data_IF_791157737193
#
_entry.id   IF_791157737193
#
_cell.length_a   1.000
_cell.length_b   1.000
_cell.length_c   1.000
_cell.angle_alpha   90.00
_cell.angle_beta   90.00
_cell.angle_gamma   90.00
#
_symmetry.space_group_name_H-M   'P 1'
#
loop_
_entity.id
_entity.type
_entity.pdbx_description
1 polymer ?
#
# COMPACT_ATOMS: atom_id res chain seq x y z
N UNK A 1 21.66 -4.20 61.96
CA UNK A 1 20.50 -4.68 61.77
C UNK A 1 19.72 -3.84 60.99
N UNK A 2 20.03 -2.88 59.97
CA UNK A 2 19.32 -2.27 58.94
C UNK A 2 19.30 -2.21 57.96
N UNK A 3 19.52 -3.49 56.84
CA UNK A 3 19.76 -3.91 55.84
C UNK A 3 18.72 -4.15 55.45
N UNK A 4 18.02 -5.48 56.04
CA UNK A 4 17.25 -6.36 56.08
C UNK A 4 15.59 -5.60 55.60
N UNK A 5 15.23 -4.55 56.34
CA UNK A 5 14.02 -3.97 56.44
C UNK A 5 14.16 -2.95 54.91
N UNK A 6 15.17 -2.32 54.75
CA UNK A 6 15.01 -1.72 53.32
C UNK A 6 14.82 -2.75 52.17
N UNK A 7 15.29 -3.80 52.19
CA UNK A 7 15.71 -5.08 50.81
C UNK A 7 13.65 -5.44 50.81
N UNK A 8 12.94 -5.40 51.95
CA UNK A 8 11.71 -5.91 51.97
C UNK A 8 10.83 -4.92 51.18
N UNK A 9 11.33 -3.44 51.83
CA UNK A 9 10.14 -2.48 51.29
C UNK A 9 10.42 -2.07 49.69
N UNK A 10 11.73 -2.11 49.37
CA UNK A 10 12.16 -2.20 47.51
C UNK A 10 11.30 -3.29 46.99
N UNK A 11 11.00 -4.37 47.36
CA UNK A 11 10.55 -5.79 46.53
C UNK A 11 9.02 -5.29 46.18
N UNK A 12 8.29 -4.88 47.93
CA UNK A 12 6.75 -4.52 47.46
C UNK A 12 6.50 -3.39 46.71
N UNK A 13 7.26 -2.37 46.88
CA UNK A 13 6.97 -1.38 46.33
C UNK A 13 7.48 -1.62 44.15
N UNK A 14 8.31 -2.60 43.98
CA UNK A 14 8.56 -3.46 42.56
C UNK A 14 7.63 -3.84 42.14
N UNK A 15 6.82 -4.41 43.04
CA UNK A 15 5.25 -4.95 42.23
C UNK A 15 4.26 -4.57 42.63
N UNK A 16 3.99 -3.54 42.98
CA UNK A 16 2.71 -2.40 43.04
C UNK A 16 3.14 -1.72 41.62
N UNK A 17 4.62 -1.33 41.48
CA UNK A 17 4.50 -0.28 40.37
C UNK A 17 4.15 -1.48 39.00
N UNK A 18 4.63 -2.37 39.08
CA UNK A 18 4.33 -3.90 37.73
C UNK A 18 2.68 -3.93 37.42
N UNK A 19 1.89 -3.44 38.72
CA UNK A 19 0.49 -3.61 38.25
C UNK A 19 0.07 -2.43 37.58
N UNK A 20 0.78 -1.52 37.70
CA UNK A 20 -0.09 -0.23 36.98
C UNK A 20 0.51 0.27 35.69
N UNK A 21 1.95 -1.05 34.88
CA UNK A 21 1.63 -1.15 33.79
C UNK A 21 0.36 -1.56 33.17
N UNK A 22 -0.26 -1.03 32.47
CA UNK A 22 -1.57 -1.16 31.90
C UNK A 22 -1.57 -1.73 30.59
N UNK A 23 -2.15 -2.98 30.76
CA UNK A 23 -2.13 -3.26 29.02
C UNK A 23 -1.81 -2.72 27.90
N UNK A 24 -0.66 -2.79 27.31
CA UNK A 24 -0.68 -1.80 25.90
C UNK A 24 -1.85 -2.26 25.18
N UNK A 25 -2.39 -1.16 25.16
CA UNK A 25 -3.96 -1.21 24.17
C UNK A 25 -3.30 -1.21 22.61
N UNK A 26 -3.23 -2.32 21.55
CA UNK A 26 -3.50 -2.41 21.04
C UNK A 26 -4.15 -1.39 19.93
N UNK A 27 -3.36 -0.28 19.29
CA UNK A 27 -4.05 0.36 18.23
C UNK A 27 -3.70 -0.10 17.24
N UNK A 28 -4.80 -0.80 16.69
CA UNK A 28 -4.89 -0.93 14.83
C UNK A 28 -4.63 0.13 14.48
N UNK A 29 -3.69 0.20 13.28
CA UNK A 29 -2.69 1.33 12.99
C UNK A 29 -4.22 1.59 11.69
N UNK A 30 -4.42 2.47 11.39
CA UNK A 30 -5.64 3.18 10.54
C UNK A 30 -5.41 4.42 10.13
N UNK A 31 -6.11 4.51 9.19
CA UNK A 31 -5.83 6.11 8.28
C UNK A 31 -7.09 6.77 9.20
N UNK A 32 -6.79 8.04 9.39
CA UNK A 32 -7.58 9.35 9.81
C UNK A 32 -8.92 9.11 8.83
N UNK A 33 -10.02 9.45 10.04
CA UNK A 33 -11.31 9.56 9.10
C UNK A 33 -11.71 10.56 8.37
N UNK A 34 -12.35 10.29 7.54
CA UNK A 34 -12.69 11.06 5.97
C UNK A 34 -13.43 12.02 6.31
N UNK A 35 -13.27 13.82 6.52
CA UNK A 35 -13.70 14.75 6.59
C UNK A 35 -13.42 15.59 5.40
N UNK A 36 -14.61 15.70 4.62
CA UNK A 36 -14.81 16.73 3.48
C UNK A 36 -14.22 18.20 3.44
N UNK A 37 -14.33 18.80 5.00
CA UNK A 37 -13.74 19.87 5.23
C UNK A 37 -11.98 19.97 4.53
N UNK A 38 -11.52 18.99 4.86
CA UNK A 38 -10.05 18.89 4.21
C UNK A 38 -9.87 18.67 2.70
N UNK A 39 -11.21 18.47 1.53
CA UNK A 39 -11.24 18.34 0.43
C UNK A 39 -10.03 19.35 0.08
N UNK A 40 -8.97 19.40 -0.63
CA UNK A 40 -8.54 20.78 -1.39
C UNK A 40 -9.37 21.20 -2.35
N UNK A 41 -9.39 22.71 -2.07
CA UNK A 41 -10.12 23.78 -3.26
C UNK A 41 -9.74 23.26 -4.93
N UNK A 42 -10.25 23.34 -5.62
CA UNK A 42 -9.82 23.42 -6.96
C UNK A 42 -9.32 24.28 -7.21
N UNK A 43 -7.84 24.23 -8.05
CA UNK A 43 -7.28 25.19 -8.24
C UNK A 43 -6.36 24.18 -9.41
N UNK A 44 -5.45 25.35 -10.35
CA UNK A 44 -4.55 25.21 -11.41
C UNK A 44 -3.37 23.87 -10.85
N UNK A 45 -3.50 23.16 -11.34
CA UNK A 45 -1.84 22.31 -10.90
C UNK A 45 -0.73 23.44 -10.96
N UNK A 46 0.02 23.31 -9.71
CA UNK A 46 1.36 24.30 -9.74
C UNK A 46 1.98 23.37 -7.80
N UNK A 47 3.19 23.71 -8.43
CA UNK A 47 4.26 23.25 -7.42
C UNK A 47 3.91 24.33 -6.50
N UNK A 48 4.05 23.92 -4.81
CA UNK A 48 3.63 24.84 -3.92
C UNK A 48 4.68 25.55 -3.65
N UNK A 49 5.79 25.74 -3.78
CA UNK A 49 7.03 26.49 -4.03
C UNK A 49 7.58 26.26 -5.00
N UNK A 50 8.81 27.41 -5.77
CA UNK A 50 9.41 26.94 -6.79
C UNK A 50 10.65 25.44 -6.82
N UNK A 51 10.03 25.46 -7.91
CA UNK A 51 11.62 24.18 -8.18
C UNK A 51 12.67 24.19 -8.96
N UNK A 52 13.31 23.72 -9.13
CA UNK A 52 14.61 23.79 -10.08
C UNK A 52 15.17 21.89 -10.03
N UNK A 53 15.10 21.29 -11.86
CA UNK A 53 16.12 20.29 -12.11
C UNK A 53 17.39 20.63 -11.29
N UNK A 54 18.04 19.22 -11.27
CA UNK A 54 19.09 19.18 -10.40
C UNK A 54 19.88 18.09 -11.06
N UNK A 55 18.96 16.84 -11.17
CA UNK A 55 19.68 15.93 -12.59
C UNK A 55 19.07 15.68 -13.39
N UNK A 56 20.10 15.35 -14.47
CA UNK A 56 19.94 14.64 -16.03
C UNK A 56 18.54 13.82 -15.72
N UNK A 57 17.85 13.88 -17.23
CA UNK A 57 17.02 12.95 -16.97
C UNK A 57 17.14 11.90 -17.42
N UNK A 58 16.52 9.96 -16.75
CA UNK A 58 16.84 8.72 -16.11
C UNK A 58 17.10 8.61 -17.75
N UNK A 59 18.33 7.67 -17.93
CA UNK A 59 18.34 6.94 -19.43
C UNK A 59 18.04 5.88 -18.78
N UNK A 60 17.49 5.19 -20.38
CA UNK A 60 16.33 4.07 -20.61
C UNK A 60 17.37 3.10 -21.60
N UNK A 61 17.21 1.50 -21.68
CA UNK A 61 17.39 1.20 -22.40
C UNK A 61 16.59 0.15 -23.28
N UNK A 62 16.83 -0.58 -24.22
CA UNK A 62 16.03 -2.02 -25.12
C UNK A 62 17.34 -2.43 -24.84
N UNK A 63 17.32 -3.72 -24.20
CA UNK A 63 18.27 -4.78 -24.53
C UNK A 63 17.36 -5.94 -25.72
N UNK A 64 18.45 -5.64 -27.03
CA UNK A 64 18.02 -6.51 -28.13
C UNK A 64 18.43 -7.90 -28.34
N UNK A 65 17.51 -8.73 -28.00
CA UNK A 65 17.71 -10.33 -28.57
C UNK A 65 16.55 -11.06 -27.43
N UNK A 66 16.12 -10.65 -26.44
CA UNK A 66 14.63 -11.24 -25.83
C UNK A 66 13.44 -10.45 -26.61
N UNK A 67 13.23 -11.20 -27.97
CA UNK A 67 12.07 -10.75 -27.93
C UNK A 67 11.01 -11.32 -26.80
N UNK A 68 10.26 -10.14 -26.34
CA UNK A 68 9.26 -10.78 -25.81
C UNK A 68 8.23 -11.24 -26.79
N UNK A 69 8.12 -12.27 -27.24
CA UNK A 69 7.72 -13.21 -28.09
C UNK A 69 5.83 -13.41 -27.49
N UNK A 70 4.81 -13.74 -28.08
CA UNK A 70 3.37 -14.15 -27.34
C UNK A 70 3.73 -15.04 -26.38
N UNK A 71 4.72 -15.61 -25.98
CA UNK A 71 5.10 -16.50 -25.12
C UNK A 71 6.01 -15.96 -23.87
N UNK A 72 5.81 -14.83 -23.02
CA UNK A 72 6.49 -14.18 -22.27
C UNK A 72 5.31 -12.75 -21.83
N UNK A 73 4.20 -12.63 -22.69
CA UNK A 73 2.80 -11.89 -21.54
C UNK A 73 2.59 -13.14 -20.85
N UNK A 74 2.88 -12.45 -19.40
CA UNK A 74 2.35 -12.83 -18.37
C UNK A 74 0.63 -13.71 -18.40
N UNK A 75 0.59 -14.57 -17.50
CA UNK A 75 -0.87 -15.26 -17.97
C UNK A 75 -2.05 -14.61 -18.04
N UNK A 76 -1.76 -13.68 -17.07
CA UNK A 76 -2.93 -12.39 -17.13
C UNK A 76 -3.24 -11.31 -18.39
N UNK A 77 -1.90 -11.60 -18.92
CA UNK A 77 -2.19 -10.54 -20.58
C UNK A 77 -2.36 -11.55 -21.52
N UNK A 78 -2.12 -12.72 -21.26
CA UNK A 78 -2.18 -13.62 -22.41
C UNK A 78 -3.90 -13.86 -22.94
N UNK A 79 -4.64 -13.30 -22.68
CA UNK A 79 -5.95 -13.19 -23.00
C UNK A 79 -6.36 -12.01 -23.52
N UNK A 80 -5.81 -10.70 -23.71
CA UNK A 80 -6.09 -9.80 -24.24
C UNK A 80 -6.70 -9.67 -25.67
N UNK A 81 -5.55 -10.48 -26.49
CA UNK A 81 -6.48 -10.72 -27.96
C UNK A 81 -8.06 -10.98 -27.71
N UNK A 82 -8.24 -11.95 -26.65
CA UNK A 82 -9.97 -12.47 -26.43
C UNK A 82 -10.69 -10.73 -25.73
N UNK A 83 -10.37 -10.78 -24.39
CA UNK A 83 -10.74 -9.39 -23.88
C UNK A 83 -11.12 -8.29 -25.06
N UNK A 84 -10.18 -8.06 -26.07
CA UNK A 84 -10.09 -6.98 -27.17
C UNK A 84 -11.41 -7.15 -28.17
N UNK A 85 -11.84 -8.44 -28.15
CA UNK A 85 -13.11 -8.54 -29.17
C UNK A 85 -14.21 -8.30 -27.88
N UNK A 86 -14.59 -7.87 -26.81
CA UNK A 86 -15.27 -7.09 -25.90
C UNK A 86 -15.29 -6.08 -25.53
N UNK A 87 -13.88 -5.21 -25.31
CA UNK A 87 -13.77 -3.91 -25.36
C UNK A 87 -12.19 -4.07 -25.28
N UNK A 88 -11.86 -2.25 -25.69
CA UNK A 88 -10.28 -1.57 -25.89
C UNK A 88 -10.42 -0.79 -24.98
N UNK A 89 -11.61 -0.51 -23.67
CA UNK A 89 -11.65 0.78 -23.39
C UNK A 89 -11.76 2.14 -23.66
N UNK A 90 -12.26 1.77 -24.86
CA UNK A 90 -13.01 3.34 -25.31
C UNK A 90 -14.09 4.22 -24.64
N UNK A 91 -13.77 5.26 -24.74
CA UNK A 91 -14.43 6.32 -23.92
C UNK A 91 -14.46 6.37 -22.47
N UNK A 92 -13.64 5.59 -21.80
CA UNK A 92 -13.05 5.60 -20.36
C UNK A 92 -11.60 7.04 -20.87
N UNK A 93 -11.19 7.62 -19.65
CA UNK A 93 -10.43 8.78 -19.22
C UNK A 93 -9.53 7.86 -17.95
N UNK A 94 -8.32 7.89 -18.39
CA UNK A 94 -7.03 7.12 -16.98
C UNK A 94 -6.71 8.38 -17.18
N UNK A 95 -6.42 8.86 -15.83
CA UNK A 95 -5.79 9.83 -14.83
C UNK A 95 -4.17 9.01 -14.42
N UNK A 96 -3.13 9.11 -15.10
CA UNK A 96 -2.08 8.93 -14.43
C UNK A 96 -1.26 10.01 -13.56
N UNK A 97 -1.40 9.96 -12.30
CA UNK A 97 -0.79 10.55 -11.11
C UNK A 97 0.48 10.37 -11.21
N UNK A 98 1.79 10.76 -11.49
CA UNK A 98 3.46 10.05 -11.94
C UNK A 98 4.34 11.01 -12.07
N UNK A 99 5.20 10.64 -12.66
CA UNK A 99 6.24 11.59 -13.08
C UNK A 99 6.26 12.70 -14.51
N UNK A 100 4.77 12.71 -14.86
CA UNK A 100 4.33 13.15 -15.89
C UNK A 100 4.65 11.80 -17.52
N UNK A 101 4.06 12.01 -18.34
CA UNK A 101 4.14 11.13 -19.63
C UNK A 101 4.45 12.06 -20.80
N UNK A 102 5.29 11.23 -21.13
CA UNK A 102 5.66 12.06 -22.46
C UNK A 102 4.90 11.50 -23.99
N UNK A 103 5.18 12.24 -24.54
CA UNK A 103 4.25 12.47 -25.83
C UNK A 103 4.99 11.23 -26.69
N UNK A 104 4.43 10.52 -27.43
CA UNK A 104 4.75 8.92 -27.82
C UNK A 104 3.80 8.73 -29.27
N UNK A 105 4.54 8.26 -29.74
CA UNK A 105 3.17 8.28 -31.23
C UNK A 105 2.10 7.11 -30.92
N UNK A 106 3.01 6.26 -29.97
CA UNK A 106 1.64 4.95 -29.49
C UNK A 106 0.99 5.52 -28.46
N UNK A 107 0.95 6.44 -27.84
CA UNK A 107 0.24 7.34 -26.93
C UNK A 107 -0.98 8.22 -27.46
N UNK A 108 -1.55 7.96 -28.74
CA UNK A 108 -1.87 8.87 -29.04
C UNK A 108 -3.26 10.13 -28.93
N UNK A 109 -3.42 9.52 -27.34
CA UNK A 109 -4.49 10.28 -26.73
C UNK A 109 -4.43 10.37 -25.39
N UNK A 110 -3.11 11.11 -25.46
CA UNK A 110 -2.69 11.84 -24.07
C UNK A 110 -2.94 13.04 -24.13
N UNK A 111 -3.61 13.51 -23.29
CA UNK A 111 -4.36 15.10 -22.23
C UNK A 111 -3.45 15.64 -21.50
N UNK A 112 -2.93 16.81 -21.68
CA UNK A 112 -2.57 17.47 -20.09
C UNK A 112 -3.51 17.46 -19.20
N UNK A 113 -2.88 17.20 -17.76
CA UNK A 113 -3.51 17.40 -16.92
C UNK A 113 -3.52 18.04 -15.50
N UNK A 114 -1.69 18.36 -15.97
CA UNK A 114 -1.24 19.60 -15.31
C UNK A 114 0.20 19.09 -14.77
N UNK A 115 1.04 20.38 -13.65
CA UNK A 115 1.79 19.81 -13.35
C UNK A 115 2.05 20.17 -11.62
N UNK A 116 2.60 19.35 -10.51
CA UNK A 116 2.79 20.09 -9.52
C UNK A 116 4.26 20.23 -8.91
N UNK A 117 5.31 19.75 -10.14
CA UNK A 117 6.49 19.42 -9.63
C UNK A 117 7.68 21.04 -10.13
N UNK A 118 6.62 20.94 -11.42
CA UNK A 118 7.67 22.37 -12.22
C UNK A 118 6.17 23.46 -12.59
N UNK A 119 6.58 23.76 -14.40
CA UNK A 119 5.88 24.45 -14.92
C UNK A 119 5.33 24.34 -16.04
N UNK A 120 5.12 22.72 -16.73
CA UNK A 120 4.44 22.10 -17.64
C UNK A 120 3.02 21.62 -17.33
N UNK A 121 2.79 21.30 -18.70
CA UNK A 121 1.39 20.82 -18.58
C UNK A 121 1.31 19.40 -17.83
N UNK A 122 1.80 18.51 -17.30
CA UNK A 122 2.61 17.30 -17.51
C UNK A 122 2.75 16.00 -18.51
N UNK A 123 2.93 16.57 -19.58
CA UNK A 123 3.05 16.00 -20.85
C UNK A 123 4.62 15.70 -21.28
N UNK A 124 5.44 15.62 -20.14
CA UNK A 124 6.89 15.80 -20.34
C UNK A 124 7.23 14.98 -18.78
N UNK A 125 8.06 13.49 -19.12
CA UNK A 125 8.83 12.34 -18.12
C UNK A 125 10.38 12.78 -17.97
N UNK A 126 10.89 13.05 -17.30
CA UNK A 126 12.47 12.89 -17.21
C UNK A 126 12.85 12.08 -16.40
N UNK A 127 12.14 11.47 -15.43
CA UNK A 127 12.14 10.42 -14.46
C UNK A 127 11.51 8.65 -15.42
N UNK A 128 11.43 8.79 -16.61
CA UNK A 128 11.40 7.60 -17.19
C UNK A 128 10.63 6.63 -16.92
N UNK A 129 9.10 7.04 -15.62
CA UNK A 129 8.53 6.04 -15.10
C UNK A 129 7.08 6.29 -15.39
N UNK A 130 6.75 7.70 -15.56
CA UNK A 130 4.97 8.03 -15.94
C UNK A 130 4.75 7.57 -17.34
N UNK A 131 5.94 7.80 -18.10
CA UNK A 131 5.47 7.32 -20.08
C UNK A 131 5.37 5.83 -19.68
N UNK A 132 6.74 4.96 -18.71
CA UNK A 132 5.90 3.11 -19.22
C UNK A 132 4.95 3.16 -17.96
N UNK A 133 4.75 3.61 -17.20
CA UNK A 133 3.37 3.84 -16.62
C UNK A 133 2.02 3.31 -17.85
N UNK A 134 1.77 4.79 -18.63
CA UNK A 134 0.91 5.09 -19.48
C UNK A 134 1.20 3.77 -20.18
N UNK A 135 2.48 3.53 -20.25
CA UNK A 135 2.75 2.26 -21.74
C UNK A 135 2.07 1.05 -21.84
N UNK A 136 1.94 0.90 -20.68
CA UNK A 136 1.37 -0.60 -19.48
C UNK A 136 -0.09 -0.19 -19.60
N UNK A 137 -0.82 1.14 -19.30
CA UNK A 137 -2.18 1.11 -19.44
C UNK A 137 -2.72 1.16 -21.08
N UNK A 138 -1.72 1.87 -21.71
CA UNK A 138 -2.89 2.25 -23.40
C UNK A 138 -1.85 2.21 -24.25
N UNK A 139 -0.91 1.70 -24.25
CA UNK A 139 0.19 1.75 -25.51
C UNK A 139 -1.00 1.38 -26.84
N UNK A 140 -0.66 1.83 -27.89
CA UNK A 140 -1.47 1.10 -29.07
C UNK A 140 -0.64 0.28 -29.75
N UNK A 141 -1.40 -1.36 -30.34
CA UNK A 141 0.07 -1.94 -30.79
C UNK A 141 0.39 -1.58 -32.11
N UNK A 142 1.50 -1.89 -32.23
CA UNK A 142 2.38 -1.78 -33.54
C UNK A 142 3.14 -3.16 -34.08
N UNK A 143 2.15 -4.12 -34.29
CA UNK A 143 2.52 -5.24 -34.93
C UNK A 143 3.94 -5.25 -36.18
N UNK A 144 4.11 -4.36 -36.51
CA UNK A 144 5.69 -4.14 -37.57
C UNK A 144 6.82 -3.78 -36.73
N UNK A 145 6.82 -3.24 -35.25
CA UNK A 145 7.56 -2.93 -34.57
C UNK A 145 7.90 -4.15 -33.57
N UNK A 146 7.00 -4.11 -32.71
CA UNK A 146 6.51 -5.45 -31.75
C UNK A 146 5.82 -5.80 -31.47
N UNK A 147 5.79 -6.43 -30.39
CA UNK A 147 4.33 -7.35 -30.03
C UNK A 147 3.94 -6.45 -28.45
N UNK A 148 4.30 -5.75 -27.92
CA UNK A 148 4.18 -4.71 -27.03
C UNK A 148 2.78 -3.90 -27.07
N UNK A 149 1.68 -3.48 -26.09
CA UNK A 149 0.85 -3.17 -25.97
C UNK A 149 0.22 -2.82 -24.73
N UNK A 150 -0.65 -1.90 -24.26
CA UNK A 150 -1.33 -1.80 -23.41
C UNK A 150 -2.54 -2.25 -22.96
N UNK A 151 -2.84 -2.90 -21.18
CA UNK A 151 -4.08 -3.01 -21.63
C UNK A 151 -5.55 -2.61 -21.99
N UNK A 152 -5.32 -1.47 -21.74
CA UNK A 152 -6.65 -0.57 -22.66
C UNK A 152 -6.28 0.30 -23.91
N UNK A 153 -5.91 -0.06 -25.43
CA UNK A 153 -5.14 0.58 -26.21
C UNK A 153 -6.30 2.00 -26.26
N UNK A 154 -7.56 1.72 -26.31
CA UNK A 154 -8.54 3.15 -26.54
C UNK A 154 -8.68 3.87 -25.89
N UNK A 155 -8.44 3.91 -24.71
CA UNK A 155 -8.75 5.03 -23.55
C UNK A 155 -7.83 6.37 -23.92
N UNK A 156 -8.39 7.17 -22.88
CA UNK A 156 -7.58 8.60 -22.96
C UNK A 156 -6.77 8.43 -21.80
N UNK A 157 -5.50 9.29 -21.56
CA UNK A 157 -5.09 9.12 -20.86
C UNK A 157 -5.17 10.60 -20.75
N UNK A 158 -4.89 10.82 -19.30
CA UNK A 158 -4.42 12.51 -18.41
C UNK A 158 -3.64 12.26 -17.98
N UNK A 159 -2.01 13.09 -18.31
CA UNK A 159 -0.82 12.96 -17.79
C UNK A 159 -0.97 14.16 -16.29
N UNK A 160 -0.72 13.94 -15.35
CA UNK A 160 -0.60 14.15 -14.12
C UNK A 160 0.65 14.64 -13.66
N UNK A 161 1.78 15.49 -13.74
CA UNK A 161 2.77 15.26 -13.08
C UNK A 161 3.20 15.58 -11.88
N UNK A 162 2.58 14.95 -10.42
CA UNK A 162 3.39 14.77 -9.11
C UNK A 162 4.50 15.10 -8.77
N UNK A 163 5.18 14.11 -9.16
CA UNK A 163 6.55 13.20 -8.19
C UNK A 163 7.34 13.55 -9.58
N UNK A 164 8.81 14.07 -8.80
CA UNK A 164 10.13 13.62 -9.66
C UNK A 164 10.74 13.36 -8.62
N UNK A 165 12.42 12.82 -8.90
CA UNK A 165 13.53 12.44 -8.31
C UNK A 165 14.28 13.46 -8.99
N UNK A 166 14.32 13.96 -10.21
CA UNK A 166 15.35 14.77 -11.35
C UNK A 166 14.71 15.91 -10.82
N UNK A 167 14.18 16.29 -9.89
CA UNK A 167 13.36 18.06 -9.30
C UNK A 167 13.72 18.23 -7.69
N UNK A 168 13.84 19.43 -7.25
CA UNK A 168 13.97 19.52 -6.18
C UNK A 168 13.50 20.87 -6.08
N UNK A 169 13.07 21.46 -4.81
CA UNK A 169 12.77 22.93 -4.28
C UNK A 169 13.92 23.89 -4.72
N UNK A 170 13.89 24.86 -4.72
CA UNK A 170 14.92 26.15 -4.69
C UNK A 170 15.10 26.81 -3.11
N UNK A 171 16.34 26.37 -2.89
CA UNK A 171 17.04 26.32 -1.68
C UNK A 171 17.03 25.15 -0.80
N UNK A 172 16.55 24.49 -1.62
CA UNK A 172 16.57 22.61 -0.60
C UNK A 172 17.90 22.09 -1.03
N UNK A 173 18.96 21.89 -1.13
CA UNK A 173 19.94 21.14 -1.19
C UNK A 173 19.60 19.73 -1.02
N UNK A 174 19.08 19.33 0.09
CA UNK A 174 19.02 18.08 0.83
C UNK A 174 17.97 17.50 0.39
N UNK A 175 16.87 18.00 -0.55
CA UNK A 175 15.64 17.08 -0.99
C UNK A 175 16.30 16.53 -1.99
N UNK A 176 15.36 14.86 -1.76
CA UNK A 176 15.68 14.22 -3.25
C UNK A 176 14.86 14.01 -3.85
N UNK A 177 13.92 15.08 -4.34
CA UNK A 177 12.57 14.94 -4.91
C UNK A 177 11.73 15.79 -4.60
N UNK A 178 10.76 15.82 -5.45
CA UNK A 178 9.30 16.64 -4.68
C UNK A 178 7.97 15.52 -5.13
N UNK A 179 7.11 15.92 -4.36
CA UNK A 179 5.88 15.19 -4.26
C UNK A 179 5.41 14.99 -3.23
N UNK A 180 4.61 15.00 -2.58
CA UNK A 180 3.96 14.68 -1.00
C UNK A 180 2.50 14.39 -1.17
N UNK A 181 1.96 14.14 0.56
CA UNK A 181 0.74 14.42 0.22
C UNK A 181 -0.55 14.98 -0.22
N UNK A 182 0.27 16.08 0.07
CA UNK A 182 -0.70 17.15 -0.35
C UNK A 182 -0.82 17.36 -1.53
N UNK A 183 0.27 17.66 -2.26
CA UNK A 183 0.00 17.46 -3.47
C UNK A 183 -0.54 16.28 -4.64
N UNK A 184 -0.17 15.32 -3.87
CA UNK A 184 -0.92 13.81 -3.85
C UNK A 184 -2.54 13.66 -4.07
N UNK A 185 -3.57 14.86 -2.91
CA UNK A 185 -4.32 15.07 -2.61
C UNK A 185 -5.11 15.94 -3.92
N UNK A 186 -4.21 17.05 -4.26
CA UNK A 186 -4.42 18.17 -4.96
C UNK A 186 -4.71 17.68 -6.60
N UNK A 187 -3.96 16.50 -6.85
CA UNK A 187 -3.22 15.88 -8.37
C UNK A 187 -4.82 14.96 -8.24
N UNK A 188 -5.08 13.80 -7.12
CA UNK A 188 -6.44 12.93 -7.41
C UNK A 188 -7.59 14.07 -7.54
N UNK A 189 -7.94 15.26 -6.63
CA UNK A 189 -8.73 16.03 -6.93
C UNK A 189 -8.83 16.75 -8.52
N UNK A 190 -7.71 16.93 -9.17
CA UNK A 190 -8.10 17.39 -10.36
C UNK A 190 -7.94 16.26 -11.48
N UNK A 191 -7.43 15.27 -11.35
CA UNK A 191 -7.94 14.20 -12.44
C UNK A 191 -9.40 13.92 -12.11
N UNK A 192 -10.10 13.33 -10.96
CA UNK A 192 -11.38 13.33 -10.70
C UNK A 192 -12.62 15.19 -11.65
N UNK A 193 -11.84 16.05 -11.13
CA UNK A 193 -12.44 17.15 -12.00
C UNK A 193 -12.26 17.38 -13.04
N UNK A 194 -11.22 16.76 -13.81
CA UNK A 194 -10.99 16.14 -15.75
C UNK A 194 -11.73 15.16 -15.95
N UNK A 195 -12.28 14.54 -15.41
CA UNK A 195 -12.85 13.37 -15.43
C UNK A 195 -12.78 12.20 -15.34
N UNK A 196 -11.73 11.48 -14.76
CA UNK A 196 -11.07 10.47 -14.69
C UNK A 196 -12.01 9.17 -14.43
N UNK A 197 -12.35 8.53 -15.41
CA UNK A 197 -13.02 7.40 -15.01
C UNK A 197 -12.10 6.16 -14.06
N UNK A 198 -11.05 6.60 -14.06
CA UNK A 198 -10.14 5.56 -13.64
C UNK A 198 -8.76 6.65 -13.09
N UNK A 199 -8.24 6.08 -12.09
CA UNK A 199 -6.79 7.04 -11.06
C UNK A 199 -5.66 6.17 -10.87
N UNK A 200 -4.96 6.17 -11.71
CA UNK A 200 -3.50 5.24 -11.16
C UNK A 200 -2.60 6.29 -10.77
N UNK A 201 -2.57 5.62 -9.73
CA UNK A 201 -1.13 6.41 -8.46
C UNK A 201 -0.07 5.08 -8.02
N UNK A 202 0.92 5.91 -8.65
CA UNK A 202 2.17 4.89 -8.81
C UNK A 202 3.09 5.41 -7.69
N UNK A 203 2.90 6.12 -7.46
CA UNK A 203 3.87 7.19 -6.22
C UNK A 203 2.80 6.76 -4.75
N UNK A 204 3.70 6.53 -3.83
CA UNK A 204 3.09 5.77 -2.72
C UNK A 204 4.09 6.81 -1.72
N UNK A 205 4.08 7.13 -0.42
CA UNK A 205 4.37 7.50 0.66
C UNK A 205 4.34 6.59 1.93
N UNK A 206 5.56 5.70 2.28
CA UNK A 206 5.69 4.61 3.35
C UNK A 206 6.30 5.60 4.46
N UNK A 207 6.32 5.34 6.09
CA UNK A 207 6.91 6.20 7.18
C UNK A 207 6.35 4.89 7.79
N UNK A 208 7.47 4.87 8.94
CA UNK A 208 6.48 4.47 10.20
C UNK A 208 5.23 4.44 10.97
N UNK A 209 4.21 3.74 11.07
CA UNK A 209 2.96 4.01 11.40
C UNK A 209 2.80 4.77 12.50
N UNK A 210 3.71 4.92 13.61
CA UNK A 210 3.97 5.94 14.57
C UNK A 210 4.10 7.28 14.42
N UNK A 211 4.73 7.59 12.83
CA UNK A 211 5.04 8.83 12.12
C UNK A 211 4.05 9.13 11.07
N UNK A 212 2.89 8.40 10.73
CA UNK A 212 2.10 8.51 9.91
C UNK A 212 1.99 9.67 9.51
N UNK A 213 2.01 10.13 8.34
CA UNK A 213 1.98 11.60 8.19
C UNK A 213 0.24 11.96 8.06
N UNK A 214 0.50 13.60 8.32
CA UNK A 214 -1.11 13.92 7.77
C UNK A 214 -1.79 14.07 6.40
N UNK A 215 -2.57 13.07 6.61
CA UNK A 215 -3.14 13.25 4.81
C UNK A 215 -4.52 12.93 4.95
N UNK A 216 -4.82 13.88 6.02
CA UNK A 216 -6.20 13.64 6.09
C UNK A 216 -6.93 14.61 4.60
N UNK A 217 -6.23 15.55 3.61
CA UNK A 217 -6.68 16.19 2.26
C UNK A 217 -6.94 15.14 1.58
N UNK A 218 -5.88 13.88 1.49
CA UNK A 218 -5.97 13.17 0.27
C UNK A 218 -6.87 11.86 0.69
N UNK A 219 -6.87 11.89 2.03
CA UNK A 219 -8.44 10.82 2.14
C UNK A 219 -9.69 11.83 1.82
N UNK A 220 -10.23 12.73 2.04
CA UNK A 220 -10.89 13.37 1.59
C UNK A 220 -10.83 13.69 0.04
N UNK A 221 -9.80 13.84 -1.04
CA UNK A 221 -9.94 14.06 -1.96
C UNK A 221 -10.14 12.22 -2.71
N UNK A 222 -9.70 11.41 -1.99
CA UNK A 222 -10.18 10.16 -2.27
C UNK A 222 -11.78 9.85 -2.46
N UNK A 223 -11.93 9.72 -0.94
CA UNK A 223 -13.12 9.90 -1.23
C UNK A 223 -14.36 10.79 -2.14
N UNK A 224 -13.88 11.64 -2.65
CA UNK A 224 -14.60 12.60 -3.33
C UNK A 224 -14.16 11.92 -5.27
N UNK A 225 -13.13 12.18 -5.09
CA UNK A 225 -13.07 10.95 -6.52
C UNK A 225 -14.02 9.73 -6.60
N UNK A 226 -14.42 8.90 -5.43
CA UNK A 226 -15.14 7.25 -5.66
C UNK A 226 -16.51 7.55 -5.55
N UNK A 227 -16.57 8.59 -4.08
CA UNK A 227 -18.63 8.66 -3.90
C UNK A 227 -18.89 10.08 -4.82
N UNK A 228 -18.25 10.84 -5.28
CA UNK A 228 -19.29 11.77 -5.55
C UNK A 228 -18.43 11.81 -7.22
N UNK A 229 -17.25 11.50 -7.78
CA UNK A 229 -17.28 11.48 -9.45
C UNK A 229 -17.13 9.51 -9.49
N UNK A 230 -17.58 9.04 -8.68
CA UNK A 230 -17.28 7.40 -9.42
C UNK A 230 -16.53 7.06 -10.54
N UNK A 231 -14.83 7.65 -9.55
CA UNK A 231 -13.71 7.26 -10.18
C UNK A 231 -13.16 5.74 -9.48
N UNK A 232 -12.97 5.21 -10.21
CA UNK A 232 -11.74 3.65 -9.76
C UNK A 232 -10.36 4.47 -9.59
N UNK A 233 -9.81 4.33 -8.50
CA UNK A 233 -8.70 4.57 -7.97
C UNK A 233 -7.32 3.36 -7.94
N UNK A 234 -6.68 3.49 -8.55
CA UNK A 234 -5.96 2.10 -8.31
C UNK A 234 -4.34 2.69 -8.04
N UNK A 235 -4.37 2.15 -7.07
CA UNK A 235 -2.37 2.30 -6.11
C UNK A 235 -1.47 1.16 -5.92
N UNK A 236 -0.23 1.54 -6.00
CA UNK A 236 0.82 0.39 -6.05
C UNK A 236 0.60 0.01 -4.41
N UNK A 237 0.70 -0.63 -4.08
CA UNK A 237 1.22 -1.63 -2.52
C UNK A 237 2.39 -0.97 -1.96
N UNK A 238 3.71 -0.87 -2.65
CA UNK A 238 4.91 -0.04 -2.26
C UNK A 238 6.10 -1.31 -2.82
N UNK A 239 6.84 -0.99 -2.55
CA UNK A 239 7.87 -1.88 -2.42
C UNK A 239 9.38 -2.21 -1.52
N UNK A 240 9.95 -2.82 -1.66
CA UNK A 240 11.07 -3.05 -0.32
C UNK A 240 12.30 -3.85 -0.88
N UNK A 241 13.52 -3.59 -0.05
CA UNK A 241 15.01 -4.21 -0.36
C UNK A 241 15.65 -3.25 -0.81
N UNK A 242 15.64 -1.87 -1.09
CA UNK A 242 16.43 -0.52 -1.63
C UNK A 242 16.28 0.88 -0.49
N UNK A 243 17.27 1.45 -1.17
CA UNK A 243 17.39 2.69 -0.50
C UNK A 243 16.25 3.92 -1.10
N UNK A 244 15.17 4.79 -0.30
CA UNK A 244 14.13 5.40 -0.79
C UNK A 244 12.80 4.53 -0.70
N UNK A 245 13.33 3.16 -0.26
CA UNK A 245 11.58 2.23 -0.35
C UNK A 245 11.35 2.04 1.13
N UNK A 246 10.20 1.34 0.90
CA UNK A 246 9.78 1.00 2.60
C UNK A 246 10.33 0.06 3.11
N UNK A 247 10.04 0.56 4.55
CA UNK A 247 10.48 -0.72 5.78
C UNK A 247 9.89 -1.79 5.08
N UNK A 248 10.82 -2.77 5.33
CA UNK A 248 10.29 -4.27 5.25
C UNK A 248 8.59 -4.42 6.20
N UNK A 249 7.85 -5.17 5.63
CA UNK A 249 6.83 -5.90 6.68
C UNK A 249 6.73 -7.45 7.05
N UNK A 250 6.45 -7.77 7.69
CA UNK A 250 6.31 -9.26 8.09
C UNK A 250 5.07 -9.53 7.02
N UNK A 251 5.15 -10.79 6.41
CA UNK A 251 4.61 -11.85 5.03
C UNK A 251 3.13 -11.59 5.90
N UNK A 252 2.81 -12.36 6.96
CA UNK A 252 1.56 -12.57 7.73
C UNK A 252 0.82 -11.01 8.33
N UNK A 253 1.22 -9.32 8.06
CA UNK A 253 1.00 -8.58 8.81
C UNK A 253 -0.67 -8.23 8.59
N UNK A 254 -1.38 -7.96 9.69
CA UNK A 254 -2.28 -7.49 10.04
C UNK A 254 -2.75 -6.58 10.04
N UNK A 255 -3.76 -5.72 10.12
CA UNK A 255 -4.53 -3.89 10.55
C UNK A 255 -3.64 -4.16 12.35
N UNK A 256 -3.26 -5.05 13.25
CA UNK A 256 -3.00 -4.74 14.46
C UNK A 256 -1.47 -5.23 14.51
N UNK A 257 -1.28 -5.40 13.36
CA UNK A 257 0.41 -5.99 13.50
C UNK A 257 0.97 -5.02 12.38
N UNK A 258 0.55 -4.21 11.84
CA UNK A 258 1.04 -3.19 10.79
C UNK A 258 2.16 -2.01 11.62
N UNK A 259 3.40 -2.09 10.80
CA UNK A 259 4.46 -1.54 11.41
C UNK A 259 4.73 -0.07 10.04
N UNK A 260 4.39 -0.13 9.09
CA UNK A 260 4.37 0.96 8.25
C UNK A 260 3.09 1.32 7.88
N UNK A 261 2.76 2.91 7.60
CA UNK A 261 1.95 3.42 6.94
C UNK A 261 2.24 3.46 5.58
N UNK A 262 1.04 3.08 4.41
CA UNK A 262 1.39 2.89 3.74
C UNK A 262 0.51 4.29 2.64
N UNK A 263 0.08 5.42 2.43
CA UNK A 263 -0.56 6.63 1.51
C UNK A 263 -0.50 6.36 0.16
N UNK A 264 -1.21 6.39 -0.65
CA UNK A 264 -2.70 6.43 -0.30
C UNK A 264 -3.04 4.88 0.25
N UNK A 265 -2.28 3.71 0.04
CA UNK A 265 -3.07 2.48 -0.16
C UNK A 265 -3.80 1.83 1.23
N UNK A 266 -3.52 2.62 2.20
CA UNK A 266 -3.86 1.82 3.76
C UNK A 266 -5.61 2.97 3.77
N UNK A 267 -5.83 3.81 2.67
CA UNK A 267 -7.28 4.08 2.63
C UNK A 267 -8.29 2.86 1.92
N UNK A 268 -8.19 1.77 2.58
CA UNK A 268 -8.41 0.19 1.65
C UNK A 268 -10.07 1.04 1.13
N UNK A 269 -10.88 1.46 1.65
CA UNK A 269 -12.42 1.31 1.31
C UNK A 269 -12.50 2.04 0.42
N UNK A 270 -11.32 3.22 -0.46
CA UNK A 270 -11.46 3.91 -1.54
C UNK A 270 -9.96 3.54 -2.85
N UNK A 271 -9.51 2.64 -2.66
CA UNK A 271 -7.96 2.51 -3.03
C UNK A 271 -8.05 0.96 -3.26
N UNK A 272 -8.05 0.52 -4.66
CA UNK A 272 -7.75 -0.91 -4.97
C UNK A 272 -6.02 -0.67 -5.12
N UNK A 273 -5.51 -1.43 -4.04
CA UNK A 273 -4.07 -1.58 -4.13
C UNK A 273 -3.87 -2.88 -4.76
N UNK A 274 -2.64 -2.67 -5.45
CA UNK A 274 -1.74 -3.71 -6.37
C UNK A 274 -0.52 -4.31 -5.67
N UNK A 275 -0.43 -5.09 -5.58
CA UNK A 275 0.98 -6.10 -5.02
C UNK A 275 1.41 -6.84 -6.67
N UNK A 276 2.75 -7.04 -6.64
CA UNK A 276 3.21 -7.08 -7.62
C UNK A 276 3.89 -9.10 -7.61
N UNK A 277 3.68 -9.13 -8.70
CA UNK A 277 3.82 -10.87 -9.05
C UNK A 277 4.67 -10.75 -10.24
N UNK A 278 6.15 -12.06 -10.42
CA UNK A 278 6.55 -13.01 -11.15
C UNK A 278 5.69 -13.18 -12.37
N UNK A 279 6.12 -13.44 -13.76
CA UNK A 279 5.32 -14.02 -15.05
C UNK A 279 4.77 -15.61 -14.42
N UNK A 280 4.77 -16.10 -13.18
CA UNK A 280 4.15 -17.72 -12.81
C UNK A 280 3.20 -16.81 -11.74
N UNK A 281 3.34 -15.77 -11.67
CA UNK A 281 2.29 -15.37 -10.48
C UNK A 281 2.08 -15.31 -8.84
N UNK A 282 3.97 -15.56 -8.71
CA UNK A 282 4.51 -15.63 -7.61
C UNK A 282 4.09 -14.41 -6.73
N UNK A 283 4.71 -13.93 -5.67
CA UNK A 283 5.10 -12.83 -5.29
C UNK A 283 6.42 -12.03 -5.64
N UNK A 284 6.24 -11.08 -5.87
CA UNK A 284 7.72 -10.52 -5.99
C UNK A 284 7.99 -10.51 -4.82
N UNK A 285 9.76 -10.63 -4.69
CA UNK A 285 10.52 -10.29 -3.34
C UNK A 285 10.56 -8.79 -2.81
N UNK A 286 10.29 -7.99 -3.78
CA UNK A 286 10.58 -6.58 -3.26
C UNK A 286 8.61 -5.95 -3.04
N UNK A 287 7.75 -6.86 -3.14
CA UNK A 287 6.20 -6.42 -2.49
C UNK A 287 5.53 -6.12 -1.68
N UNK A 288 5.39 -5.25 -1.14
CA UNK A 288 5.19 -4.58 0.43
C UNK A 288 4.06 -5.46 0.69
N UNK A 289 3.85 -6.40 1.78
CA UNK A 289 3.16 -7.10 2.38
C UNK A 289 2.16 -5.87 3.21
N UNK A 290 0.71 -5.74 3.08
CA UNK A 290 -0.05 -5.16 3.95
C UNK A 290 -1.64 -5.47 3.84
N UNK A 291 -2.19 -5.17 5.16
CA UNK A 291 -3.88 -5.33 5.17
C UNK A 291 -4.70 -5.02 4.17
N UNK A 292 -3.88 -3.61 3.59
CA UNK A 292 -4.99 -3.24 2.38
C UNK A 292 -4.45 -3.86 0.92
N UNK A 293 -4.19 -4.63 0.50
CA UNK A 293 -3.45 -5.12 -0.67
C UNK A 293 -4.82 -5.95 -1.03
N UNK A 294 -5.65 -5.68 -2.03
CA UNK A 294 -6.72 -6.16 -2.66
C UNK A 294 -6.35 -7.11 -3.71
N UNK A 295 -5.60 -6.53 -4.73
CA UNK A 295 -5.19 -7.56 -5.64
C UNK A 295 -3.84 -7.96 -6.00
N UNK A 296 -3.17 -8.72 -7.13
CA UNK A 296 -1.80 -8.21 -7.23
C UNK A 296 -2.00 -8.73 -9.10
N UNK A 297 -0.49 -8.05 -10.20
CA UNK A 297 -0.54 -7.60 -10.99
C UNK A 297 0.85 -8.07 -11.59
N UNK A 298 1.32 -8.36 -12.47
CA UNK A 298 2.74 -8.61 -13.11
C UNK A 298 3.34 -7.25 -13.23
N UNK A 299 4.54 -7.18 -12.07
CA UNK A 299 5.21 -6.10 -11.95
C UNK A 299 6.92 -6.09 -11.81
N UNK A 300 7.07 -7.54 -12.63
CA UNK A 300 8.58 -7.46 -12.69
C UNK A 300 9.40 -7.94 -14.12
N UNK A 301 10.23 -7.65 -14.38
CA UNK A 301 11.00 -7.34 -15.66
C UNK A 301 9.78 -6.83 -17.09
N UNK A 302 9.18 -5.90 -16.67
CA UNK A 302 8.56 -5.31 -17.46
C UNK A 302 8.87 -4.51 -18.47
N UNK A 303 7.78 -4.61 -19.78
CA UNK A 303 8.43 -3.94 -20.94
C UNK A 303 7.69 -2.51 -21.21
N UNK A 304 8.16 -1.47 -21.83
CA UNK A 304 7.14 -0.31 -21.65
C UNK A 304 7.58 0.45 -22.66
N UNK A 305 6.68 1.86 -23.07
CA UNK A 305 7.46 2.97 -23.75
C UNK A 305 8.24 3.55 -23.32
N UNK A 306 9.55 4.11 -24.32
CA UNK A 306 10.26 5.07 -23.65
C UNK A 306 9.70 6.50 -23.98
N UNK A 307 10.18 7.59 -22.90
CA UNK A 307 9.94 8.54 -22.88
C UNK A 307 10.74 9.56 -23.72
N UNK A 308 11.93 8.38 -24.19
CA UNK A 308 12.75 9.17 -25.47
C UNK A 308 12.92 8.15 -26.87
N UNK A 309 12.00 8.84 -27.76
CA UNK A 309 11.79 8.53 -28.80
C UNK A 309 9.70 7.84 -29.13
N UNK A 310 10.17 6.69 -29.84
CA UNK A 310 8.92 5.78 -30.19
C UNK A 310 8.64 4.31 -29.79
N UNK A 311 10.10 4.47 -29.34
CA UNK A 311 10.50 2.35 -29.06
C UNK A 311 10.34 2.25 -27.50
N UNK A 312 10.04 0.73 -27.66
CA UNK A 312 9.88 0.03 -26.39
C UNK A 312 11.56 0.03 -25.15
N UNK A 313 11.35 0.11 -24.26
CA UNK A 313 12.53 -0.10 -22.93
C UNK A 313 11.96 -1.22 -21.71
N UNK A 314 12.85 -1.98 -21.24
CA UNK A 314 12.73 -3.13 -20.41
C UNK A 314 13.94 -2.83 -19.51
N UNK A 315 14.66 -1.83 -19.14
CA UNK A 315 15.80 -1.46 -18.62
C UNK A 315 15.81 -0.04 -17.91
N UNK A 316 16.09 0.12 -17.01
CA UNK A 316 16.60 1.77 -16.24
C UNK A 316 18.24 1.57 -15.96
N UNK A 317 18.64 2.74 -16.80
CA UNK A 317 19.87 3.33 -16.07
C UNK A 317 20.29 3.15 -14.63
N UNK A 318 21.58 2.90 -14.28
CA UNK A 318 21.40 3.25 -12.66
C UNK A 318 23.34 2.82 -12.50
N UNK A 319 23.51 3.71 -11.59
CA UNK A 319 25.10 3.53 -11.34
C UNK A 319 25.92 2.73 -11.46
N UNK A 320 25.10 0.91 -11.36
CA UNK A 320 25.92 -0.28 -11.31
C UNK A 320 25.76 -1.08 -12.73
N UNK A 321 25.05 -0.10 -13.89
CA UNK A 321 24.64 -0.54 -15.16
C UNK A 321 22.95 -0.69 -14.86
N UNK A 322 22.71 -1.19 -16.35
CA UNK A 322 20.91 -0.91 -16.80
C UNK A 322 20.30 -2.46 -15.80
N UNK A 323 19.10 -1.92 -14.74
CA UNK A 323 18.28 -2.84 -14.54
C UNK A 323 16.77 -2.89 -14.95
N UNK A 324 16.43 -4.13 -14.67
CA UNK A 324 15.10 -4.61 -15.40
C UNK A 324 14.08 -3.71 -14.86
N UNK A 325 13.16 -3.12 -15.31
CA UNK A 325 12.18 -2.57 -15.11
C UNK A 325 11.15 -3.39 -14.30
N UNK A 326 11.15 -3.07 -12.85
CA UNK A 326 10.64 -3.86 -11.65
C UNK A 326 10.13 -2.92 -10.66
N UNK A 327 8.18 -3.23 -10.10
CA UNK A 327 7.97 -2.41 -9.08
C UNK A 327 6.94 -2.72 -9.04
N UNK A 328 5.87 -2.52 -7.96
CA UNK A 328 4.35 -2.57 -7.68
C UNK A 328 3.92 -1.22 -8.65
N UNK A 329 4.51 -0.32 -9.24
CA UNK A 329 4.33 0.76 -9.95
C UNK A 329 3.81 0.47 -11.25
N UNK A 330 4.98 -0.87 -11.62
CA UNK A 330 4.16 -1.23 -12.73
C UNK A 330 3.06 -2.66 -12.96
N UNK A 331 2.63 -2.80 -11.96
CA UNK A 331 1.64 -3.67 -11.45
C UNK A 331 0.72 -2.84 -11.23
N UNK A 332 -0.31 -2.18 -10.44
CA UNK A 332 -0.80 -0.95 -10.83
C UNK A 332 -1.72 -0.60 -12.10
N UNK A 333 -0.64 -0.11 -12.78
CA UNK A 333 -1.00 0.16 -14.44
C UNK A 333 -1.77 -1.05 -14.85
N UNK A 334 -1.58 -2.07 -15.29
CA UNK A 334 -2.10 -3.38 -15.52
C UNK A 334 -3.63 -3.52 -15.10
N UNK A 335 -3.77 -3.14 -13.88
CA UNK A 335 -5.29 -3.49 -12.60
C UNK A 335 -5.98 -2.02 -13.26
N UNK A 336 -5.28 -1.01 -13.60
CA UNK A 336 -5.59 0.66 -14.40
C UNK A 336 -6.67 0.05 -15.63
N UNK A 337 -5.68 -0.62 -16.41
CA UNK A 337 -6.67 -0.99 -17.88
C UNK A 337 -7.38 -1.58 -17.67
N UNK A 338 -6.94 -2.67 -16.82
CA UNK A 338 -8.38 -3.03 -16.26
C UNK A 338 -9.65 -2.81 -16.00
N UNK A 339 -9.75 -2.23 -15.43
CA UNK A 339 -10.53 -0.89 -14.34
C UNK A 339 -11.17 -0.13 -15.91
N UNK A 340 -10.38 0.31 -16.38
CA UNK A 340 -11.24 1.03 -18.08
C UNK A 340 -11.56 -0.09 -18.76
N UNK A 341 -11.18 -1.34 -19.03
CA UNK A 341 -11.76 -1.80 -19.64
C UNK A 341 -13.20 -2.46 -18.83
N UNK A 342 -13.24 -2.88 -18.29
CA UNK A 342 -14.48 -2.94 -17.21
C UNK A 342 -15.58 -2.11 -17.45
N UNK A 343 -14.91 -0.24 -17.30
CA UNK A 343 -15.93 0.52 -17.43
C UNK A 343 -16.84 0.60 -18.32
N UNK A 344 -15.60 0.14 -19.69
CA UNK A 344 -16.38 0.62 -21.06
C UNK A 344 -17.41 -0.68 -21.43
N UNK A 345 -17.32 -1.83 -20.64
CA UNK A 345 -18.11 -3.01 -20.96
C UNK A 345 -18.87 -3.17 -20.28
N UNK A 346 -19.25 -2.18 -18.91
CA UNK A 346 -20.19 -2.37 -18.44
C UNK A 346 -20.06 -0.75 -17.28
N UNK A 347 -20.84 0.15 -18.52
CA UNK A 347 -20.34 1.67 -17.92
C UNK A 347 -21.25 2.09 -16.71
N UNK A 348 -22.39 1.13 -16.39
CA UNK A 348 -23.26 1.44 -15.55
C UNK A 348 -22.97 1.02 -14.03
N UNK A 349 -21.58 0.47 -13.64
CA UNK A 349 -21.19 -0.10 -12.64
C UNK A 349 -20.63 1.20 -12.14
N UNK A 350 -20.74 0.99 -10.71
CA UNK A 350 -20.23 2.14 -9.94
C UNK A 350 -18.32 1.95 -9.62
N UNK A 351 -17.49 2.40 -8.71
CA UNK A 351 -16.21 2.50 -8.92
C UNK A 351 -15.97 1.31 -8.08
N UNK A 352 -16.73 1.22 -6.93
CA UNK A 352 -16.68 0.10 -6.13
C UNK A 352 -17.43 -1.08 -5.93
N UNK A 353 -18.07 -1.48 -7.29
CA UNK A 353 -18.80 -2.32 -8.04
C UNK A 353 -17.46 -2.89 -9.01
N UNK A 354 -16.87 -2.27 -9.68
CA UNK A 354 -15.77 -2.39 -10.19
C UNK A 354 -14.60 -2.54 -9.84
N UNK A 355 -14.47 -2.51 -8.27
CA UNK A 355 -13.05 -2.77 -7.56
C UNK A 355 -12.92 -4.06 -7.18
N UNK A 356 -14.70 -4.10 -6.45
CA UNK A 356 -15.28 -5.96 -6.08
C UNK A 356 -15.22 -6.95 -7.58
N UNK A 357 -15.59 -6.61 -8.28
CA UNK A 357 -15.45 -7.15 -9.44
C UNK A 357 -14.36 -7.65 -9.85
N UNK A 358 -12.94 -7.03 -10.11
CA UNK A 358 -11.84 -7.14 -9.88
C UNK A 358 -11.29 -7.80 -9.40
N UNK A 359 -11.89 -7.85 -7.65
CA UNK A 359 -11.51 -9.06 -6.45
C UNK A 359 -11.64 -10.32 -6.73
N UNK A 360 -13.41 -10.22 -7.32
CA UNK A 360 -13.81 -11.09 -7.28
C UNK A 360 -14.04 -12.76 -7.88
N UNK A 361 -13.33 -11.72 -9.48
CA UNK A 361 -12.46 -12.52 -10.06
C UNK A 361 -10.88 -12.95 -10.26
N UNK A 362 -10.42 -12.73 -9.79
CA UNK A 362 -9.24 -12.84 -9.77
C UNK A 362 -8.85 -14.37 -9.24
N UNK A 363 -7.64 -14.93 -9.52
CA UNK A 363 -7.03 -16.21 -9.05
C UNK A 363 -6.96 -15.95 -7.69
N UNK A 364 -7.58 -16.48 -6.49
CA UNK A 364 -7.33 -16.58 -5.32
C UNK A 364 -6.36 -17.30 -4.81
N UNK A 365 -5.73 -16.91 -3.61
CA UNK A 365 -4.44 -18.01 -2.91
C UNK A 365 -5.48 -18.99 -2.06
N UNK A 366 -4.89 -19.63 -1.76
CA UNK A 366 -5.94 -20.98 -1.24
C UNK A 366 -6.33 -20.49 -0.04
N UNK A 367 -6.21 -19.39 0.92
CA UNK A 367 -6.79 -19.07 1.86
C UNK A 367 -7.78 -17.59 1.45
N UNK A 368 -8.10 -17.40 0.35
CA UNK A 368 -9.15 -16.74 -0.20
C UNK A 368 -8.50 -15.83 -0.60
N UNK A 369 -7.51 -14.76 0.61
CA UNK A 369 -7.13 -13.33 0.69
C UNK A 369 -5.25 -13.64 1.50
N UNK A 370 -4.46 -13.26 1.18
CA UNK A 370 -3.39 -13.12 2.14
C UNK A 370 -2.92 -11.16 1.86
N UNK A 371 -1.83 -10.88 2.36
CA UNK A 371 -1.16 -9.33 2.29
C UNK A 371 -0.14 -9.07 1.33
N UNK A 372 0.44 -10.43 0.39
CA UNK A 372 0.62 -9.99 -0.45
C UNK A 372 0.48 -9.79 -1.87
N UNK A 373 -0.44 -10.35 -2.08
CA UNK A 373 -1.64 -10.11 -3.70
C UNK A 373 -3.38 -10.05 -3.13
N UNK A 374 -3.40 -9.65 -1.98
CA UNK A 374 -4.65 -9.80 -1.60
C UNK A 374 -5.82 -10.77 -2.18
N UNK A 375 -6.65 -10.88 -2.58
CA UNK A 375 -7.60 -11.66 -3.22
C UNK A 375 -7.07 -12.28 -4.62
N UNK A 376 -5.56 -12.25 -4.28
CA UNK A 376 -4.84 -12.73 -5.86
C UNK A 376 -4.60 -12.12 -7.33
N UNK A 377 -4.03 -12.84 -8.07
CA UNK A 377 -4.01 -12.35 -9.68
C UNK A 377 -5.01 -12.02 -9.98
N UNK A 378 -4.95 -10.71 -10.69
CA UNK A 378 -6.28 -9.96 -11.53
C UNK A 378 -6.26 -11.37 -12.84
N UNK A 379 -7.65 -11.30 -13.35
CA UNK A 379 -7.65 -12.21 -14.80
C UNK A 379 -9.07 -11.46 -15.41
N UNK A 380 -8.25 -10.63 -16.00
CA UNK A 380 -9.02 -9.77 -17.15
C UNK A 380 -10.31 -10.34 -17.93
N UNK A 381 -9.86 -11.65 -18.58
CA UNK A 381 -11.05 -12.26 -19.36
C UNK A 381 -12.46 -12.36 -18.25
N UNK A 382 -11.97 -12.96 -17.23
CA UNK A 382 -13.10 -13.58 -16.56
C UNK A 382 -13.66 -12.23 -15.87
N UNK A 383 -13.14 -10.83 -15.74
CA UNK A 383 -13.53 -10.10 -14.96
C UNK A 383 -14.25 -8.56 -16.56
N UNK A 384 -13.95 -9.14 -17.75
CA UNK A 384 -14.44 -8.36 -18.84
C UNK A 384 -16.14 -9.11 -19.09
N UNK A 385 -16.06 -10.67 -19.07
CA UNK A 385 -16.57 -11.64 -19.77
C UNK A 385 -17.77 -11.66 -18.56
N UNK A 386 -18.03 -12.12 -17.48
CA UNK A 386 -18.96 -12.20 -15.94
C UNK A 386 -20.26 -11.44 -16.45
N UNK A 387 -21.56 -11.99 -16.79
CA UNK A 387 -22.39 -10.97 -16.44
C UNK A 387 -23.25 -11.48 -15.07
N UNK A 388 -22.47 -11.80 -14.30
CA UNK A 388 -22.45 -11.74 -12.95
C UNK A 388 -22.52 -10.44 -12.54
N UNK A 389 -23.62 -8.90 -11.79
CA UNK A 389 -23.03 -8.07 -11.45
C UNK A 389 -22.87 -8.79 -9.92
N UNK A 390 -21.88 -8.74 -9.18
CA UNK A 390 -21.85 -8.87 -7.83
C UNK A 390 -23.09 -8.11 -7.22
N UNK A 391 -23.93 -8.98 -6.47
CA UNK A 391 -24.89 -8.25 -5.96
C UNK A 391 -24.17 -7.58 -4.95
N UNK A 392 -23.91 -6.04 -4.13
CA UNK A 392 -23.31 -5.46 -3.50
C UNK A 392 -23.70 -6.93 -2.13
N UNK A 393 -22.57 -7.36 -1.96
CA UNK A 393 -22.49 -8.37 -0.83
C UNK A 393 -22.71 -7.40 0.57
N UNK A 394 -23.09 -7.75 1.48
CA UNK A 394 -23.02 -6.98 2.43
C UNK A 394 -21.84 -7.05 2.59
N UNK A 395 -21.55 -5.80 3.03
CA UNK A 395 -20.53 -5.40 3.92
C UNK A 395 -20.49 -6.61 4.62
N UNK A 396 -19.29 -7.36 5.30
CA UNK A 396 -18.63 -7.91 6.62
C UNK A 396 -18.96 -6.07 7.14
N UNK A 397 -20.07 -5.82 7.63
CA UNK A 397 -20.47 -5.24 9.05
C UNK A 397 -19.87 -5.92 9.68
N UNK A 398 -18.86 -5.34 10.56
CA UNK A 398 -18.72 -5.57 11.81
C UNK A 398 -19.99 -5.82 12.43
N UNK A 399 -20.15 -6.75 13.24
CA UNK A 399 -21.62 -6.76 13.29
C UNK A 399 -22.02 -5.69 14.38
N UNK A 400 -22.93 -4.93 13.12
CA UNK A 400 -23.45 -4.18 13.79
C UNK A 400 -23.94 -4.24 15.38
N UNK A 401 -23.14 -3.15 16.67
CA UNK A 401 -23.17 -3.27 18.08
C UNK A 401 -24.70 -3.86 18.10
N UNK A 402 -24.69 -4.85 18.33
CA UNK A 402 -26.17 -5.73 18.97
C UNK A 402 -26.29 -4.63 20.04
N UNK A 403 -27.79 -3.94 20.14
CA UNK A 403 -28.29 -3.26 21.07
C UNK A 403 -28.45 -4.35 22.19
N UNK A 404 -27.73 -4.31 23.14
CA UNK A 404 -27.16 -4.71 24.70
C UNK A 404 -28.58 -4.53 24.85
N UNK A 405 -29.65 -5.77 25.02
CA UNK A 405 -30.91 -5.41 26.03
C UNK A 405 -30.41 -4.74 27.49
N UNK A 406 -30.71 -3.68 27.84
CA UNK A 406 -30.30 -3.27 28.98
C UNK A 406 -30.42 -4.25 29.70
N UNK A 407 -29.53 -5.00 30.76
CA UNK A 407 -29.67 -5.86 31.57
C UNK A 407 -30.03 -5.81 32.81
N UNK A 408 -31.73 -6.36 32.88
CA UNK A 408 -32.26 -6.50 34.21
C UNK A 408 -31.41 -6.65 35.07
N UNK A 409 -31.46 -6.76 36.27
CA UNK A 409 -30.45 -6.65 37.34
C UNK A 409 -30.78 -8.46 37.90
N UNK A 410 -29.69 -9.60 37.58
CA UNK A 410 -30.11 -10.45 37.99
C UNK A 410 -29.21 -10.50 38.89
N UNK A 411 -29.29 -11.46 40.02
CA UNK A 411 -28.66 -11.59 41.24
C UNK A 411 -27.74 -12.45 41.45
N UNK A 412 -26.77 -12.35 42.15
CA UNK A 412 -25.83 -13.20 41.45
C UNK A 412 -25.33 -14.88 41.88
N UNK A 413 -25.33 -15.88 41.17
CA UNK A 413 -25.23 -17.34 41.59
C UNK A 413 -23.55 -17.69 42.23
N UNK A 414 -23.00 -18.76 42.40
CA UNK A 414 -22.34 -18.74 43.22
C UNK A 414 -21.05 -19.39 42.23
N UNK A 415 -19.87 -18.49 43.04
CA UNK A 415 -18.64 -18.29 42.30
C UNK A 415 -17.88 -19.46 41.90
N UNK A 416 -17.21 -20.41 41.19
CA UNK A 416 -16.87 -21.17 40.72
C UNK A 416 -15.06 -21.22 41.40
N UNK A 417 -14.69 -21.65 42.59
CA UNK A 417 -13.75 -21.32 43.37
C UNK A 417 -12.62 -22.22 42.82
N UNK A 418 -12.66 -23.23 41.86
CA UNK A 418 -12.00 -23.98 41.37
C UNK A 418 -10.00 -23.13 40.56
N UNK A 419 -10.47 -21.52 40.35
CA UNK A 419 -9.36 -20.93 39.52
C UNK A 419 -8.79 -20.00 40.84
N UNK A 420 -9.48 -20.22 41.85
CA UNK A 420 -8.98 -19.44 43.16
C UNK A 420 -7.89 -20.58 44.09
N UNK A 421 -8.45 -21.59 43.98
CA UNK A 421 -7.71 -22.63 44.33
C UNK A 421 -5.88 -22.88 43.83
N UNK A 422 -6.70 -23.18 42.52
CA UNK A 422 -5.13 -23.39 42.10
C UNK A 422 -3.86 -22.14 42.08
N UNK A 423 -4.69 -21.07 42.05
CA UNK A 423 -3.69 -19.76 42.20
C UNK A 423 -3.41 -19.65 43.61
N UNK A 424 -4.09 -20.03 44.40
CA UNK A 424 -3.32 -19.86 45.89
C UNK A 424 -2.54 -21.23 46.37
N UNK A 425 -2.92 -22.25 45.71
CA UNK A 425 -1.81 -23.57 45.56
C UNK A 425 -0.59 -23.04 45.34
N UNK A 426 -0.14 -22.82 43.91
CA UNK A 426 0.81 -22.23 43.52
C UNK A 426 1.92 -21.27 44.65
N UNK A 427 1.32 -20.10 44.58
CA UNK A 427 1.32 -19.09 45.51
C UNK A 427 2.32 -19.66 46.77
N UNK A 428 1.15 -20.87 47.51
CA UNK A 428 1.92 -21.36 48.76
C UNK A 428 3.20 -22.17 48.47
N UNK A 429 3.19 -22.72 47.39
CA UNK A 429 4.71 -23.38 46.90
C UNK A 429 5.82 -22.75 46.87
N UNK A 430 5.51 -21.48 45.58
CA UNK A 430 6.19 -20.53 46.15
C UNK A 430 6.90 -19.73 46.82
N UNK A 431 6.32 -19.54 48.06
CA UNK A 431 6.61 -19.23 49.48
C UNK A 431 7.38 -20.11 50.02
N UNK A 432 7.24 -21.02 49.69
CA UNK A 432 7.87 -22.33 51.12
C UNK A 432 9.40 -22.16 50.27
N UNK A 433 9.18 -22.75 48.90
CA UNK A 433 10.61 -22.56 48.19
C UNK A 433 11.49 -21.34 48.75
N UNK A 434 10.80 -20.06 49.07
CA UNK A 434 11.28 -19.07 49.34
C UNK A 434 12.31 -19.02 50.57
N UNK A 435 11.05 -19.27 51.63
CA UNK A 435 11.56 -19.43 53.10
C UNK A 435 12.75 -20.88 53.37
N UNK A 436 12.31 -22.28 52.55
CA UNK A 436 13.70 -22.71 52.38
C UNK A 436 15.34 -22.40 51.83
N UNK A 437 15.22 -21.35 51.12
CA UNK A 437 16.19 -20.71 50.49
C UNK A 437 16.57 -19.94 51.66
N UNK A 438 16.16 -18.77 52.34
CA UNK A 438 16.50 -18.22 53.46
C UNK A 438 16.78 -19.10 54.71
N UNK A 439 15.95 -19.88 54.62
CA UNK A 439 16.45 -20.82 56.09
C UNK A 439 17.97 -21.34 55.79
N UNK A 440 18.40 -21.51 54.94
CA UNK A 440 19.64 -22.54 54.09
C UNK A 440 20.88 -21.46 54.30
N UNK A 441 20.27 -20.05 53.77
CA UNK A 441 21.08 -19.36 53.82
C UNK A 441 21.39 -18.46 55.25
N UNK A 442 20.87 -18.23 55.86
CA UNK A 442 20.87 -17.89 57.44
C UNK A 442 21.92 -18.89 58.48
N UNK A 443 21.89 -20.31 58.00
CA UNK A 443 22.72 -21.64 59.07
C UNK A 443 24.16 -21.24 58.12
N UNK A 444 24.48 -20.57 57.11
CA UNK A 444 26.32 -20.63 56.73
C UNK A 444 26.75 -18.75 57.77
N UNK A 445 26.02 -18.34 58.27
CA UNK A 445 26.30 -17.01 59.04
C UNK A 445 26.34 -17.29 60.16
N UNK A 446 26.81 -18.33 60.81
CA UNK A 446 27.16 -18.35 62.39
C UNK A 446 28.47 -18.30 62.37
N UNK A 447 28.98 -16.83 62.98
CA UNK A 447 30.89 -16.78 63.30
C UNK A 447 30.68 -17.69 64.62
N UNK A 448 31.97 -18.43 64.91
CA UNK A 448 32.48 -19.13 65.72
C UNK A 448 32.82 -17.57 66.97
N UNK A 449 32.34 -17.85 67.89
CA UNK A 449 33.22 -17.41 69.39
C UNK A 449 34.64 -17.56 69.52
N UNK A 450 35.34 -17.25 69.68
CA UNK A 450 36.83 -17.16 70.61
C UNK A 450 36.34 -16.13 71.60
N UNK A 451 36.44 -16.96 73.17
CA UNK A 451 36.21 -16.61 74.12
C UNK A 451 37.95 -15.96 74.77
N UNK A 452 37.74 -14.86 75.16
CA UNK A 452 38.73 -14.20 75.89
C UNK A 452 38.36 -14.09 77.33
N UNK A 453 39.01 -14.81 78.34
CA UNK A 453 38.18 -14.54 79.76
C UNK A 453 39.67 -13.87 80.38
N UNK A 454 39.59 -12.74 80.87
CA UNK A 454 40.83 -12.43 81.72
C UNK A 454 39.78 -12.95 83.38
N UNK A 455 41.08 -13.32 84.13
CA UNK A 455 41.90 -12.98 85.17
C UNK A 455 43.01 -13.31 85.69
#
# INVERSE_FOLDING_TARGET
MTTSRTLRLLVVSALATLSGLGTPVAHAVSPPPIDERWLPESALPAPPRPTVQREVCTEVTAESGRAFGRAERSAQLADLDQVWRLTRGAGQRVAVIDTGVARHRRLPKVVAGGDYVFTGDGTADCDAHGTLVAGIIAAAPDAQSDNFSGVAPDVTLISIRQSSSKFAPVGDPSSTGVGDVDTMAKAVRTAADLGASVINISSIACVPAAAAPDDRALGAALAYAVDVKNAVIVAAAGNTGGAAQCPPQAPGVTRDSVTVAVSPAWYDDYVLTVGSVNAQGEPSAFTLAGPWVDVAATGEAVTSLSPFGDGTVNRLGGQHGSIPISGTSYAAPVVSGLAALIRARFPTLTARQVMQRIESTAHHPPAGWDPLVGNGTVDALAAVSSDSIPQAGTATSDPAPVAVPVPRRSTPGPSDRRALHTAFAGAAICLLALMATLATASRRLRPGRNGIAGD
#
